data_IF_851995444212
#
_entry.id   IF_851995444212
#
_cell.length_a   1.000
_cell.length_b   1.000
_cell.length_c   1.000
_cell.angle_alpha   90.00
_cell.angle_beta   90.00
_cell.angle_gamma   90.00
#
_symmetry.space_group_name_H-M   'P 1'
#
loop_
_entity.id
_entity.type
_entity.pdbx_description
1 polymer ?
#
# COMPACT_ATOMS: atom_id res chain seq x y z
N UNK A 1 -9.40 27.75 -12.31
CA UNK A 1 -9.52 28.10 -10.85
C UNK A 1 -9.72 26.37 -10.65
N UNK A 2 -11.11 25.95 -10.58
CA UNK A 2 -11.76 24.72 -10.41
C UNK A 2 -11.26 23.18 -10.78
N UNK A 3 -10.48 23.25 -11.72
CA UNK A 3 -9.55 22.02 -12.52
C UNK A 3 -7.94 22.02 -11.47
N UNK A 4 -7.33 23.45 -10.99
CA UNK A 4 -6.52 23.13 -9.90
C UNK A 4 -6.71 22.67 -8.67
N UNK A 5 -8.07 23.02 -8.22
CA UNK A 5 -8.47 22.60 -6.85
C UNK A 5 -8.74 21.17 -6.62
N UNK A 6 -9.43 20.92 -8.23
CA UNK A 6 -9.72 19.46 -8.24
C UNK A 6 -8.18 18.22 -8.05
N UNK A 7 -7.29 18.79 -8.76
CA UNK A 7 -6.55 18.41 -8.80
C UNK A 7 -5.23 18.35 -7.20
N UNK A 8 -6.00 19.24 -6.43
CA UNK A 8 -4.85 19.74 -5.24
C UNK A 8 -6.13 18.80 -3.95
N UNK A 9 -7.13 18.57 -4.53
CA UNK A 9 -7.95 17.98 -3.49
C UNK A 9 -7.56 16.55 -3.91
N UNK A 10 -7.53 16.20 -5.11
CA UNK A 10 -7.42 14.80 -5.66
C UNK A 10 -5.43 13.56 -4.90
N UNK A 11 -4.98 14.91 -4.37
CA UNK A 11 -3.84 14.62 -4.44
C UNK A 11 -3.76 14.47 -2.79
N UNK A 12 -4.51 15.07 -2.19
CA UNK A 12 -4.84 15.44 -0.90
C UNK A 12 -5.32 13.82 -0.17
N UNK A 13 -6.17 13.74 -0.95
CA UNK A 13 -7.26 12.03 -0.67
C UNK A 13 -5.96 10.85 -0.99
N UNK A 14 -5.20 10.98 -1.96
CA UNK A 14 -4.41 10.12 -2.08
C UNK A 14 -2.99 10.18 -1.35
N UNK A 15 -2.87 11.40 -0.34
CA UNK A 15 -2.58 11.38 0.57
C UNK A 15 -2.76 10.78 1.55
N UNK A 16 -4.17 10.80 2.47
CA UNK A 16 -5.01 10.22 3.17
C UNK A 16 -5.31 8.82 2.95
N UNK A 17 -5.65 8.54 1.98
CA UNK A 17 -5.18 6.63 1.44
C UNK A 17 -3.82 6.18 2.01
N UNK A 18 -2.93 6.88 1.43
CA UNK A 18 -1.35 6.36 1.89
C UNK A 18 -1.99 6.13 3.09
N UNK A 19 -1.52 7.22 4.19
CA UNK A 19 -1.36 7.24 5.12
C UNK A 19 -2.51 6.60 5.85
N UNK A 20 -3.56 6.19 5.90
CA UNK A 20 -4.35 4.95 6.20
C UNK A 20 -3.98 3.74 6.11
N UNK A 21 -3.12 3.34 4.74
CA UNK A 21 -2.57 2.35 4.39
C UNK A 21 -0.96 1.86 5.65
N UNK A 22 -0.37 2.75 6.02
CA UNK A 22 0.61 2.58 6.49
C UNK A 22 0.20 2.47 7.94
N UNK A 23 -0.92 3.53 8.36
CA UNK A 23 -1.32 3.21 9.92
C UNK A 23 -2.05 1.87 9.83
N UNK A 24 -2.29 1.52 9.05
CA UNK A 24 -3.23 -0.67 8.91
C UNK A 24 -1.80 -1.15 8.83
N UNK A 25 -0.97 -0.94 8.42
CA UNK A 25 0.45 -1.93 8.04
C UNK A 25 0.73 -1.54 9.55
N UNK A 26 1.14 -0.67 10.07
CA UNK A 26 1.78 -0.40 12.19
C UNK A 26 0.53 -1.43 13.01
N UNK A 27 -0.44 -1.30 12.44
CA UNK A 27 -1.46 -1.81 13.65
C UNK A 27 -1.78 -3.37 13.50
N UNK A 28 -1.17 -3.75 12.37
CA UNK A 28 -0.81 -5.14 12.57
C UNK A 28 0.59 -6.01 12.86
N UNK A 29 1.62 -4.95 11.87
CA UNK A 29 3.07 -4.94 12.31
C UNK A 29 3.66 -5.30 13.75
N UNK A 30 2.79 -3.93 14.18
CA UNK A 30 3.31 -3.94 15.70
C UNK A 30 3.11 -5.02 16.32
N UNK A 31 1.78 -5.20 16.98
CA UNK A 31 1.38 -6.59 17.22
C UNK A 31 2.20 -7.79 17.24
N UNK A 32 2.01 -8.01 15.96
CA UNK A 32 2.46 -9.27 15.69
C UNK A 32 4.47 -9.08 15.75
N UNK A 33 5.13 -7.98 16.10
CA UNK A 33 6.64 -7.50 16.25
C UNK A 33 6.81 -8.15 17.64
N UNK A 34 5.42 -7.17 18.45
CA UNK A 34 5.39 -7.51 19.98
C UNK A 34 5.41 -8.97 20.53
N UNK A 35 4.90 -9.72 19.89
CA UNK A 35 4.26 -11.04 20.24
C UNK A 35 4.89 -12.14 19.99
N UNK A 36 4.98 -11.95 18.56
CA UNK A 36 5.61 -13.21 18.20
C UNK A 36 7.76 -12.81 17.59
N UNK A 37 7.57 -11.22 17.63
CA UNK A 37 9.23 -11.22 17.35
C UNK A 37 9.32 -10.92 15.83
N UNK A 38 10.64 -10.74 15.26
CA UNK A 38 11.02 -11.03 14.31
C UNK A 38 11.88 -9.38 13.06
N UNK A 39 11.54 -8.81 12.28
CA UNK A 39 12.06 -7.90 11.66
C UNK A 39 11.86 -6.70 12.04
N UNK A 40 11.75 -5.89 12.80
CA UNK A 40 11.28 -4.23 12.94
C UNK A 40 10.38 -3.48 12.03
N UNK A 41 9.44 -3.92 12.46
CA UNK A 41 8.46 -3.06 11.06
C UNK A 41 8.86 -1.27 10.69
N UNK A 42 8.99 -1.05 9.66
CA UNK A 42 9.12 -0.44 9.00
C UNK A 42 8.09 0.84 8.75
N UNK A 43 8.02 2.11 9.39
CA UNK A 43 6.68 3.30 9.20
C UNK A 43 6.36 3.74 7.85
N UNK A 44 7.58 3.28 7.09
CA UNK A 44 7.19 3.70 5.37
C UNK A 44 6.43 2.59 4.87
N UNK A 45 6.53 1.23 4.95
CA UNK A 45 6.06 0.37 4.72
C UNK A 45 4.25 0.24 4.32
N UNK A 46 4.12 0.56 2.89
CA UNK A 46 2.59 0.15 3.20
C UNK A 46 2.05 -1.54 2.84
N UNK A 47 0.99 -1.68 3.47
CA UNK A 47 0.13 -2.80 3.09
C UNK A 47 -0.07 -3.33 2.05
N UNK A 48 -0.39 -2.66 0.97
CA UNK A 48 -0.48 -2.63 -0.29
C UNK A 48 1.13 -3.00 -1.21
N UNK A 49 2.00 -2.24 -0.92
CA UNK A 49 3.01 -2.65 -1.46
C UNK A 49 3.95 -4.10 -1.09
N UNK A 50 3.90 -4.24 0.46
CA UNK A 50 4.32 -5.63 1.05
C UNK A 50 3.06 -6.60 0.39
N UNK A 51 2.11 -6.66 0.40
CA UNK A 51 1.17 -7.62 -0.62
C UNK A 51 1.67 -7.70 -1.46
N UNK A 52 2.08 -6.83 -2.51
CA UNK A 52 2.13 -6.69 -4.34
C UNK A 52 3.39 -7.07 -4.38
N UNK A 53 4.46 -6.88 -3.02
CA UNK A 53 6.14 -7.63 -3.06
C UNK A 53 5.89 -9.28 -2.91
N UNK A 54 5.26 -9.81 -2.05
CA UNK A 54 4.76 -11.05 -1.78
C UNK A 54 3.86 -11.74 -2.49
N UNK A 55 2.84 -10.96 -3.16
CA UNK A 55 1.77 -11.60 -4.78
C UNK A 55 3.57 -11.90 -6.11
N UNK A 56 4.09 -10.64 -6.24
CA UNK A 56 4.92 -10.68 -7.17
C UNK A 56 5.98 -11.98 -6.61
N UNK A 57 6.41 -12.33 -5.42
CA UNK A 57 7.10 -13.24 -4.85
C UNK A 57 6.13 -14.92 -5.09
N UNK A 58 5.18 -15.01 -5.12
CA UNK A 58 4.36 -16.09 -5.86
C UNK A 58 3.38 -16.60 -3.94
N UNK A 59 3.38 -15.76 -3.74
CA UNK A 59 3.04 -15.91 -2.19
C UNK A 59 1.18 -16.08 -2.11
N UNK A 60 0.63 -17.49 -1.81
CA UNK A 60 -0.64 -17.72 -1.92
C UNK A 60 -1.52 -16.33 -1.29
N UNK A 61 -1.18 -16.27 0.00
CA UNK A 61 -1.85 -15.68 1.14
C UNK A 61 -2.23 -14.20 0.34
N UNK A 62 -1.14 -13.88 -0.06
CA UNK A 62 -0.70 -12.58 -1.20
C UNK A 62 -1.33 -12.22 -2.11
N UNK A 63 -1.86 -13.33 -2.64
CA UNK A 63 -2.48 -13.51 -4.02
C UNK A 63 -4.08 -13.04 -3.61
N UNK A 64 -4.48 -14.01 -2.78
CA UNK A 64 -5.52 -13.67 -1.84
C UNK A 64 -6.14 -12.18 -1.45
N UNK A 65 -4.94 -11.67 -0.91
CA UNK A 65 -5.18 -10.22 -0.17
C UNK A 65 -4.96 -8.88 -1.45
N UNK A 66 -4.27 -9.22 -2.18
CA UNK A 66 -3.79 -8.39 -3.14
C UNK A 66 -5.36 -8.51 -4.23
N UNK A 67 -6.43 -9.35 -4.20
CA UNK A 67 -7.34 -9.48 -4.93
C UNK A 67 -8.33 -8.66 -4.16
N UNK A 68 -8.39 -8.89 -2.74
CA UNK A 68 -9.14 -7.94 -2.27
C UNK A 68 -8.92 -6.44 -1.61
N UNK A 69 -7.77 -5.95 -1.78
CA UNK A 69 -7.54 -4.92 -1.79
C UNK A 69 -7.83 -4.49 -3.09
N UNK A 70 -7.26 -4.96 -4.28
CA UNK A 70 -7.47 -4.68 -5.85
C UNK A 70 -8.87 -4.28 -6.00
N UNK A 71 -9.79 -5.05 -5.63
CA UNK A 71 -10.98 -5.45 -5.94
C UNK A 71 -11.84 -3.75 -4.85
N UNK A 72 -11.08 -3.44 -3.53
CA UNK A 72 -11.82 -2.49 -2.85
C UNK A 72 -11.04 -0.94 -3.70
N UNK A 73 -9.74 -0.89 -4.27
CA UNK A 73 -9.30 0.52 -4.63
C UNK A 73 -10.11 0.40 -6.10
N UNK A 74 -10.58 -0.58 -6.89
CA UNK A 74 -10.56 -0.68 -7.94
C UNK A 74 -12.58 0.01 -7.96
N UNK A 75 -13.20 -0.26 -6.73
CA UNK A 75 -14.52 0.45 -6.85
C UNK A 75 -14.57 1.73 -6.53
N UNK A 76 -13.13 2.02 -5.47
CA UNK A 76 -13.29 3.80 -5.18
C UNK A 76 -12.78 4.60 -5.95
N UNK A 77 -11.52 4.13 -6.93
CA UNK A 77 -10.81 4.74 -7.89
C UNK A 77 -11.02 4.52 -9.17
N UNK A 78 -11.27 3.19 -9.62
CA UNK A 78 -11.21 2.84 -11.00
C UNK A 78 -9.81 2.39 -11.37
N UNK A 79 -8.58 2.17 -10.34
CA UNK A 79 -7.59 1.73 -10.69
C UNK A 79 -7.50 0.09 -10.68
N UNK A 80 -6.46 -0.42 -11.50
CA UNK A 80 -6.29 -1.70 -11.44
C UNK A 80 -4.50 -1.96 -11.13
N UNK A 81 -4.81 -3.11 -10.49
CA UNK A 81 -3.01 -3.52 -10.21
C UNK A 81 -2.52 -2.63 -8.73
N UNK A 82 -3.27 -1.98 -7.69
CA UNK A 82 -2.62 -1.52 -7.50
C UNK A 82 -1.82 -1.53 -6.16
N UNK A 83 -1.83 -2.85 -6.01
CA UNK A 83 -0.77 -3.68 -5.26
C UNK A 83 0.46 -3.77 -5.68
N UNK A 84 0.66 -3.98 -6.76
CA UNK A 84 1.81 -4.50 -7.91
C UNK A 84 2.45 -2.91 -8.23
N UNK A 85 1.52 -2.12 -8.77
CA UNK A 85 2.12 -0.33 -8.80
C UNK A 85 2.69 0.41 -7.60
N UNK A 86 2.07 -0.25 -6.19
CA UNK A 86 2.68 0.11 -5.33
C UNK A 86 4.16 -0.31 -5.05
N UNK A 87 4.10 -1.78 -5.18
CA UNK A 87 5.61 -2.27 -5.00
C UNK A 87 6.53 -1.94 -6.01
N UNK A 88 5.97 -1.85 -6.83
CA UNK A 88 6.79 -1.03 -8.36
C UNK A 88 7.44 0.11 -7.87
N UNK A 89 6.29 1.28 -7.78
CA UNK A 89 6.95 2.55 -7.10
C UNK A 89 8.01 2.38 -5.56
N UNK A 90 7.71 1.88 -4.94
CA UNK A 90 7.98 1.78 -3.80
C UNK A 90 10.00 1.18 -4.12
N UNK A 91 9.98 0.27 -5.25
CA UNK A 91 11.33 -0.60 -5.70
C UNK A 91 11.71 0.77 -6.19
N UNK A 92 11.15 1.36 -7.28
CA UNK A 92 12.36 2.68 -7.83
C UNK A 92 12.56 3.70 -7.05
N UNK A 93 11.66 3.68 -5.92
CA UNK A 93 12.21 4.88 -4.93
C UNK A 93 13.45 4.33 -4.46
N UNK A 94 13.92 3.46 -4.20
CA UNK A 94 14.77 2.65 -3.61
C UNK A 94 16.11 2.49 -4.33
N UNK A 95 15.85 2.91 -5.75
CA UNK A 95 17.40 2.77 -6.49
C UNK A 95 17.46 4.14 -7.09
N UNK A 96 16.60 5.20 -6.90
CA UNK A 96 16.87 6.38 -7.11
C UNK A 96 17.28 7.47 -5.74
N UNK A 97 17.06 6.52 -4.21
CA UNK A 97 17.51 7.45 -3.58
C UNK A 97 18.96 6.86 -2.92
#
# INVERSE_FOLDING_TARGET
MALAMMARLKSWLLCLFVASDQLAHMLLAGPKYVLVGGPRPDPDETISGKVGRRANAGARWALACEFIIDALVRLLTGEREHCRAAAAREARRKCNG
#
